data_IF_157027998730
#
_entry.id   IF_157027998730
#
_cell.length_a   1.000
_cell.length_b   1.000
_cell.length_c   1.000
_cell.angle_alpha   90.00
_cell.angle_beta   90.00
_cell.angle_gamma   90.00
#
_symmetry.space_group_name_H-M   'P 1'
#
loop_
_entity.id
_entity.type
_entity.pdbx_description
1 polymer ?
#
# COMPACT_ATOMS: atom_id res chain seq x y z
N UNK A 1 17.63 -27.57 64.03
CA UNK A 1 17.50 -26.36 63.42
C UNK A 1 18.45 -26.48 61.81
N UNK A 2 17.76 -26.17 60.46
CA UNK A 2 18.03 -26.04 59.03
C UNK A 2 17.97 -27.76 58.21
N UNK A 3 17.23 -27.94 57.51
CA UNK A 3 16.92 -28.58 56.81
C UNK A 3 15.84 -27.73 55.54
N UNK A 4 16.27 -26.68 54.53
CA UNK A 4 16.18 -26.55 53.45
C UNK A 4 16.95 -25.50 53.12
N UNK A 5 17.71 -25.39 52.44
CA UNK A 5 18.21 -24.33 50.95
C UNK A 5 18.70 -24.88 49.81
N UNK A 6 19.06 -26.57 49.47
CA UNK A 6 19.32 -26.94 48.40
C UNK A 6 19.10 -27.45 46.82
N UNK A 7 17.49 -27.22 46.87
CA UNK A 7 16.87 -27.94 45.63
C UNK A 7 16.62 -26.65 44.27
N UNK A 8 16.90 -25.95 45.18
CA UNK A 8 16.38 -24.12 44.54
C UNK A 8 17.65 -24.04 43.53
N UNK A 9 18.51 -24.81 43.33
CA UNK A 9 19.51 -23.86 42.99
C UNK A 9 19.81 -24.63 41.31
N UNK A 10 19.98 -26.37 41.94
CA UNK A 10 20.69 -27.31 40.89
C UNK A 10 19.24 -27.28 39.45
N UNK A 11 18.33 -26.94 39.92
CA UNK A 11 17.08 -26.63 38.67
C UNK A 11 17.05 -25.72 37.93
N UNK A 12 17.33 -24.54 38.71
CA UNK A 12 17.92 -23.45 37.63
C UNK A 12 19.30 -23.57 36.66
N UNK A 13 20.48 -24.01 36.87
CA UNK A 13 21.27 -24.58 36.31
C UNK A 13 21.16 -25.21 34.74
N UNK A 14 20.31 -26.55 35.37
CA UNK A 14 20.36 -27.68 34.33
C UNK A 14 19.33 -26.58 33.10
N UNK A 15 17.98 -25.71 33.76
CA UNK A 15 17.21 -25.17 32.87
C UNK A 15 18.17 -24.51 31.83
N UNK A 16 19.04 -23.28 32.55
CA UNK A 16 19.95 -22.59 31.58
C UNK A 16 20.89 -23.56 30.60
N UNK A 17 21.19 -24.45 30.89
CA UNK A 17 21.93 -25.30 29.73
C UNK A 17 20.99 -25.67 28.60
N UNK A 18 20.10 -26.10 28.69
CA UNK A 18 18.85 -26.61 28.19
C UNK A 18 18.60 -25.48 27.15
N UNK A 19 18.04 -24.18 27.78
CA UNK A 19 18.16 -22.84 27.19
C UNK A 19 19.08 -22.37 26.44
N UNK A 20 20.34 -22.50 26.49
CA UNK A 20 21.88 -22.53 25.99
C UNK A 20 21.35 -23.06 24.33
N UNK A 21 21.30 -24.61 25.00
CA UNK A 21 21.19 -25.72 23.95
C UNK A 21 20.41 -25.40 22.63
N UNK A 22 19.11 -25.02 23.33
CA UNK A 22 18.13 -24.39 22.37
C UNK A 22 18.11 -23.33 21.61
N UNK A 23 18.69 -22.44 22.23
CA UNK A 23 19.12 -21.01 21.57
C UNK A 23 20.25 -21.44 20.07
N UNK A 24 21.30 -22.43 20.82
CA UNK A 24 22.25 -22.36 19.73
C UNK A 24 21.61 -23.25 18.87
N UNK A 25 21.09 -24.03 18.59
CA UNK A 25 20.16 -24.77 17.72
C UNK A 25 19.33 -23.93 16.99
N UNK A 26 18.32 -22.64 17.31
CA UNK A 26 18.10 -21.83 16.68
C UNK A 26 18.70 -21.40 15.87
N UNK A 27 19.73 -20.29 16.35
CA UNK A 27 21.00 -20.01 15.57
C UNK A 27 21.56 -20.62 14.36
N UNK A 28 21.58 -21.92 14.82
CA UNK A 28 22.08 -22.90 13.67
C UNK A 28 20.94 -23.01 12.85
N UNK A 29 19.83 -23.07 12.78
CA UNK A 29 18.81 -23.12 12.03
C UNK A 29 18.62 -21.54 11.07
N UNK A 30 18.61 -20.66 11.72
CA UNK A 30 18.59 -19.43 10.94
C UNK A 30 19.89 -18.78 10.09
N UNK A 31 20.92 -19.24 10.58
CA UNK A 31 21.65 -19.47 9.95
C UNK A 31 21.93 -20.18 8.55
N UNK A 32 21.37 -21.38 8.28
CA UNK A 32 20.97 -22.07 7.68
C UNK A 32 20.28 -21.36 6.45
N UNK A 33 18.81 -21.02 7.04
CA UNK A 33 17.79 -20.43 6.47
C UNK A 33 18.41 -19.00 5.91
N UNK A 34 19.33 -18.65 6.44
CA UNK A 34 19.40 -17.20 5.04
C UNK A 34 20.61 -17.55 4.59
N UNK A 35 21.25 -18.71 4.81
CA UNK A 35 22.29 -19.14 3.19
C UNK A 35 20.86 -19.88 2.25
N UNK A 36 20.16 -20.56 2.40
CA UNK A 36 19.43 -21.08 1.59
C UNK A 36 18.28 -19.88 0.76
N UNK A 37 18.41 -18.91 1.86
CA UNK A 37 17.63 -17.95 1.00
C UNK A 37 18.23 -17.40 -0.01
N UNK A 38 19.61 -16.60 0.32
CA UNK A 38 21.05 -16.59 -0.69
C UNK A 38 21.01 -17.26 -1.84
N UNK A 39 21.04 -17.71 -1.51
CA UNK A 39 21.25 -19.47 -2.44
C UNK A 39 19.78 -18.99 -3.57
N UNK A 40 18.72 -19.03 -3.10
CA UNK A 40 17.05 -19.36 -3.58
C UNK A 40 17.26 -17.72 -4.64
N UNK A 41 18.09 -16.29 -3.95
CA UNK A 41 18.26 -15.29 -5.13
C UNK A 41 18.47 -15.70 -6.46
N UNK A 42 19.73 -16.31 -6.70
CA UNK A 42 20.25 -16.99 -7.98
C UNK A 42 19.33 -17.76 -9.06
N UNK A 43 18.07 -18.31 -8.20
CA UNK A 43 16.81 -18.67 -9.02
C UNK A 43 15.66 -17.58 -9.32
N UNK A 44 16.33 -16.67 -9.24
CA UNK A 44 15.20 -14.85 -9.91
C UNK A 44 15.52 -15.15 -11.29
N UNK A 45 14.03 -14.88 -11.74
CA UNK A 45 14.11 -15.34 -13.46
C UNK A 45 14.35 -14.05 -14.00
N UNK A 46 13.67 -12.72 -13.14
CA UNK A 46 14.77 -11.34 -13.42
C UNK A 46 15.55 -10.51 -13.11
N UNK A 47 16.23 -9.67 -13.74
CA UNK A 47 17.22 -8.84 -12.93
C UNK A 47 16.54 -7.40 -12.81
N UNK A 48 17.09 -6.56 -11.87
CA UNK A 48 16.50 -4.80 -11.92
C UNK A 48 17.05 -4.04 -13.16
N UNK A 49 15.73 -3.26 -13.48
CA UNK A 49 16.03 -2.10 -14.36
C UNK A 49 17.23 -1.33 -13.90
N UNK A 50 18.24 -1.00 -14.80
CA UNK A 50 19.45 0.01 -14.61
C UNK A 50 19.46 1.26 -15.68
N UNK A 51 19.56 2.00 -15.48
CA UNK A 51 20.30 3.26 -16.58
C UNK A 51 21.73 3.53 -15.53
N UNK A 52 22.54 3.52 -16.84
CA UNK A 52 23.93 4.09 -16.71
C UNK A 52 24.43 4.54 -17.72
N UNK A 53 24.69 5.89 -17.70
CA UNK A 53 25.01 6.75 -18.33
C UNK A 53 27.12 6.70 -18.52
N UNK A 54 27.15 6.84 -19.63
CA UNK A 54 28.72 6.58 -20.47
C UNK A 54 28.97 8.19 -20.24
N UNK A 55 30.46 7.84 -19.91
CA UNK A 55 31.09 9.17 -20.10
C UNK A 55 30.82 10.08 -18.89
N UNK A 56 30.66 11.74 -19.71
CA UNK A 56 30.21 12.87 -19.29
C UNK A 56 28.59 12.67 -19.17
N UNK A 57 28.04 12.13 -19.94
CA UNK A 57 26.44 11.99 -19.92
C UNK A 57 25.58 12.13 -18.08
N UNK A 58 25.34 12.77 -17.92
CA UNK A 58 24.48 12.87 -16.39
C UNK A 58 22.54 11.92 -16.92
N UNK A 59 22.56 10.91 -16.12
CA UNK A 59 21.31 10.99 -15.64
C UNK A 59 19.85 11.34 -15.60
N UNK A 60 20.14 12.64 -15.07
CA UNK A 60 19.13 13.78 -15.23
C UNK A 60 18.60 14.06 -16.44
N UNK A 61 19.39 14.51 -16.95
CA UNK A 61 19.48 14.90 -18.74
C UNK A 61 18.66 13.83 -19.67
N UNK A 62 18.31 12.76 -19.43
CA UNK A 62 17.61 11.54 -20.18
C UNK A 62 16.15 11.99 -20.17
N UNK A 63 15.80 12.08 -21.41
CA UNK A 63 14.45 12.46 -21.43
C UNK A 63 13.49 11.05 -21.43
N UNK A 64 12.24 11.06 -21.34
CA UNK A 64 10.99 9.67 -21.54
C UNK A 64 11.17 9.53 -23.03
N UNK A 65 11.45 10.38 -23.75
CA UNK A 65 11.42 10.01 -25.03
C UNK A 65 12.86 8.82 -25.61
N UNK A 66 13.79 9.15 -25.03
CA UNK A 66 15.24 8.72 -25.48
C UNK A 66 15.42 7.30 -24.72
N UNK A 67 14.21 7.19 -23.64
CA UNK A 67 13.80 5.99 -22.46
C UNK A 67 12.99 5.09 -22.99
N UNK A 68 12.24 5.69 -23.92
CA UNK A 68 10.91 4.95 -24.80
C UNK A 68 11.95 4.35 -26.02
N UNK A 69 12.74 5.08 -26.33
CA UNK A 69 13.37 4.44 -27.79
C UNK A 69 14.19 3.48 -27.20
N UNK A 70 14.81 2.96 -26.03
CA UNK A 70 16.00 1.88 -25.53
C UNK A 70 15.34 0.53 -25.20
N UNK A 71 14.04 0.81 -24.53
CA UNK A 71 13.20 -0.10 -24.53
C UNK A 71 12.76 -1.16 -25.14
N UNK A 72 12.72 -2.50 -24.62
CA UNK A 72 11.33 -3.04 -25.32
C UNK A 72 10.35 -2.77 -25.64
N UNK A 73 9.83 -2.99 -26.76
CA UNK A 73 8.05 -2.74 -27.12
C UNK A 73 7.21 -2.91 -26.72
N UNK A 74 7.24 -3.92 -25.66
CA UNK A 74 6.21 -4.04 -24.40
C UNK A 74 6.44 -2.67 -23.48
N UNK A 75 7.36 -2.75 -22.96
CA UNK A 75 7.39 -1.62 -21.43
C UNK A 75 7.49 0.19 -22.33
N UNK A 76 7.55 0.19 -24.21
CA UNK A 76 7.02 1.11 -24.96
C UNK A 76 5.66 1.57 -25.06
N UNK A 77 4.89 0.64 -25.09
CA UNK A 77 3.51 0.14 -25.18
C UNK A 77 3.04 0.89 -24.01
N UNK A 78 3.30 0.60 -22.49
CA UNK A 78 3.38 1.20 -21.17
C UNK A 78 3.39 2.84 -20.36
N UNK A 79 3.95 3.02 -21.86
CA UNK A 79 3.83 4.71 -21.80
C UNK A 79 2.84 5.44 -22.92
N UNK A 80 2.25 5.73 -22.03
CA UNK A 80 1.39 6.48 -22.79
C UNK A 80 0.72 7.62 -21.93
N UNK A 81 0.54 8.70 -22.75
CA UNK A 81 -0.48 10.00 -21.80
C UNK A 81 -2.06 9.67 -22.27
N UNK A 82 -2.35 10.24 -21.17
CA UNK A 82 -4.35 10.50 -21.36
C UNK A 82 -4.14 11.53 -20.71
N UNK A 83 -4.94 12.48 -21.78
CA UNK A 83 -5.39 13.68 -21.36
C UNK A 83 -7.13 13.92 -20.95
N UNK A 84 -7.17 14.17 -19.48
CA UNK A 84 -8.66 14.23 -18.75
C UNK A 84 -8.22 15.92 -18.80
N UNK A 85 -8.40 16.79 -18.96
CA UNK A 85 -8.55 18.52 -18.96
C UNK A 85 -9.38 18.79 -18.20
N UNK A 86 -11.06 18.01 -18.27
CA UNK A 86 -12.22 18.70 -18.22
C UNK A 86 -12.93 18.48 -16.87
N UNK A 87 -12.18 17.49 -15.64
CA UNK A 87 -12.77 17.07 -14.85
C UNK A 87 -11.98 17.54 -13.77
N UNK A 88 -11.08 18.25 -13.90
CA UNK A 88 -10.39 18.91 -12.78
C UNK A 88 -8.88 18.31 -12.30
N UNK A 89 -8.04 18.58 -11.41
CA UNK A 89 -7.19 17.24 -11.33
C UNK A 89 -7.22 16.14 -10.91
N UNK A 90 -6.64 14.83 -11.25
CA UNK A 90 -7.53 13.87 -10.95
C UNK A 90 -6.02 13.07 -9.74
N UNK A 91 -6.48 12.08 -8.87
CA UNK A 91 -5.74 11.57 -8.36
C UNK A 91 -5.92 9.56 -8.74
N UNK A 92 -4.86 9.48 -8.62
CA UNK A 92 -4.29 8.39 -9.41
C UNK A 92 -4.26 7.07 -8.08
N UNK A 93 -4.88 5.90 -7.71
CA UNK A 93 -4.42 4.71 -7.24
C UNK A 93 -3.85 3.21 -8.03
N UNK A 94 -3.08 2.60 -7.59
CA UNK A 94 -2.04 1.15 -7.99
C UNK A 94 -3.06 0.66 -7.10
N UNK A 95 -3.54 -0.85 -7.91
CA UNK A 95 -3.64 -2.09 -7.45
C UNK A 95 -2.43 -2.83 -6.52
N UNK A 96 -2.27 -3.14 -5.59
CA UNK A 96 -0.83 -3.92 -5.54
C UNK A 96 -0.09 -5.02 -6.55
N UNK A 97 -0.85 -5.38 -7.36
CA UNK A 97 -0.45 -6.38 -8.74
C UNK A 97 0.10 -5.44 -9.48
N UNK A 98 -0.40 -3.56 -9.72
CA UNK A 98 0.22 -2.86 -10.98
C UNK A 98 -1.09 -3.31 -11.81
N UNK A 99 -2.02 -4.11 -11.96
CA UNK A 99 -2.93 -4.27 -13.35
C UNK A 99 -3.65 -3.47 -13.37
N UNK A 100 -4.83 -2.63 -12.35
CA UNK A 100 -5.42 -1.82 -12.50
C UNK A 100 -5.25 -0.62 -12.15
N UNK A 101 -5.55 0.67 -12.50
CA UNK A 101 -5.65 2.23 -12.34
C UNK A 101 -7.20 2.27 -11.75
N UNK A 102 -6.72 2.91 -10.81
CA UNK A 102 -8.17 3.97 -10.55
C UNK A 102 -7.73 5.16 -10.33
N UNK A 103 -8.86 6.43 -11.23
CA UNK A 103 -8.63 7.76 -11.15
C UNK A 103 -9.64 8.08 -10.68
N UNK A 104 -9.47 9.53 -10.06
CA UNK A 104 -10.86 9.96 -8.93
C UNK A 104 -10.43 11.66 -9.44
N UNK A 105 -11.21 12.35 -10.93
CA UNK A 105 -11.50 13.51 -10.42
C UNK A 105 -11.81 14.81 -10.07
N UNK A 106 -11.39 16.26 -9.48
CA UNK A 106 -11.80 16.39 -8.56
C UNK A 106 -13.28 16.83 -8.92
N UNK A 107 -13.70 16.89 -9.86
CA UNK A 107 -15.06 17.39 -9.89
C UNK A 107 -15.99 16.41 -10.00
N UNK A 108 -15.48 14.64 -9.85
CA UNK A 108 -16.65 13.53 -9.49
C UNK A 108 -16.32 12.76 -10.23
N UNK A 109 -15.32 12.69 -11.05
CA UNK A 109 -15.31 11.68 -11.93
C UNK A 109 -14.50 10.41 -11.49
N UNK A 110 -14.73 9.17 -11.55
CA UNK A 110 -14.26 7.94 -11.08
C UNK A 110 -14.07 7.25 -12.02
N UNK A 111 -12.92 6.87 -12.43
CA UNK A 111 -12.45 5.49 -13.57
C UNK A 111 -11.94 4.47 -12.92
N UNK A 112 -11.85 3.33 -13.43
CA UNK A 112 -11.29 2.00 -13.49
C UNK A 112 -10.89 1.38 -14.70
N UNK A 113 -9.53 1.37 -14.82
CA UNK A 113 -9.09 1.14 -16.20
C UNK A 113 -8.62 0.10 -15.76
N UNK A 114 -8.04 -1.37 -16.75
CA UNK A 114 -6.26 -1.88 -17.05
C UNK A 114 -5.69 -1.23 -17.34
N UNK A 115 -4.62 -1.46 -16.59
CA UNK A 115 -3.20 -0.52 -17.10
C UNK A 115 -2.41 -1.20 -18.39
N UNK A 116 -2.72 -2.50 -18.61
CA UNK A 116 -2.37 -2.93 -19.64
C UNK A 116 -3.58 -2.73 -20.90
N UNK A 117 -2.57 -1.69 -21.85
CA UNK A 117 -3.52 -1.00 -22.84
C UNK A 117 -4.89 -0.04 -22.67
N UNK A 118 -4.80 0.88 -21.13
CA UNK A 118 -5.77 1.55 -21.05
C UNK A 118 -6.70 1.14 -20.89
N UNK A 119 -8.01 -0.03 -21.06
CA UNK A 119 -8.75 -0.31 -21.35
C UNK A 119 -9.98 0.37 -19.83
N UNK A 120 -10.73 1.18 -20.25
CA UNK A 120 -11.73 1.39 -19.01
C UNK A 120 -12.81 -0.18 -18.97
N UNK A 121 -12.80 -0.54 -17.77
CA UNK A 121 -13.83 -1.23 -17.07
C UNK A 121 -14.91 -0.82 -16.53
N UNK A 122 -14.87 0.47 -15.82
CA UNK A 122 -15.79 1.14 -15.57
C UNK A 122 -15.58 2.66 -14.79
N UNK A 123 -17.01 2.75 -15.33
CA UNK A 123 -16.51 4.71 -15.14
C UNK A 123 -17.91 5.25 -14.46
N UNK A 124 -17.66 6.24 -13.15
CA UNK A 124 -18.91 6.75 -12.21
C UNK A 124 -19.02 8.20 -12.15
N UNK A 125 -19.77 8.83 -12.32
CA UNK A 125 -19.70 10.18 -12.27
C UNK A 125 -21.08 10.61 -10.51
N UNK A 126 -20.24 11.02 -10.06
CA UNK A 126 -20.67 10.94 -8.36
C UNK A 126 -21.20 12.78 -8.05
N UNK A 127 -21.32 13.77 -9.25
CA UNK A 127 -20.91 15.23 -9.03
C UNK A 127 -21.00 15.85 -8.03
N UNK A 128 -19.75 15.26 -7.29
CA UNK A 128 -19.36 15.34 -5.76
C UNK A 128 -18.08 15.91 -5.93
N UNK A 129 -17.08 16.43 -4.82
CA UNK A 129 -15.73 17.15 -5.04
C UNK A 129 -15.39 15.82 -4.33
N UNK A 130 -14.61 14.69 -5.57
CA UNK A 130 -13.57 13.96 -5.04
C UNK A 130 -12.01 14.59 -4.87
N UNK A 131 -11.34 13.92 -3.47
CA UNK A 131 -9.91 14.73 -2.47
C UNK A 131 -9.34 13.55 -3.12
N UNK A 132 -9.51 11.90 -2.97
CA UNK A 132 -8.58 10.88 -2.87
C UNK A 132 -9.40 9.86 -2.97
N UNK A 133 -8.50 9.15 -3.86
CA UNK A 133 -8.97 7.32 -4.13
C UNK A 133 -8.14 6.30 -3.75
N UNK A 134 -8.40 5.06 -3.10
CA UNK A 134 -7.60 4.13 -2.67
C UNK A 134 -8.52 2.79 -3.08
N UNK A 135 -7.29 1.72 -4.06
CA UNK A 135 -7.77 0.34 -3.48
C UNK A 135 -7.80 -0.49 -2.21
N UNK A 136 -8.84 -1.09 -2.20
CA UNK A 136 -8.44 -2.03 -0.89
C UNK A 136 -8.53 -3.48 -1.28
N UNK A 137 -7.84 -4.69 -0.46
CA UNK A 137 -6.95 -5.37 -0.48
C UNK A 137 -7.29 -6.65 -1.79
N UNK A 138 -8.63 -6.74 -1.73
CA UNK A 138 -9.14 -8.20 -3.21
C UNK A 138 -9.48 -7.39 -4.07
N UNK A 139 -8.90 -6.16 -4.71
CA UNK A 139 -9.19 -5.29 -5.87
C UNK A 139 -10.74 -5.53 -6.35
N UNK A 140 -11.78 -5.72 -5.48
CA UNK A 140 -12.89 -5.83 -5.39
C UNK A 140 -13.65 -4.42 -5.00
N UNK A 141 -13.09 -3.71 -4.08
CA UNK A 141 -13.90 -2.76 -3.40
C UNK A 141 -12.61 -1.37 -4.06
N UNK A 142 -13.15 -0.33 -3.50
CA UNK A 142 -12.37 0.92 -3.82
C UNK A 142 -12.98 2.01 -2.36
N UNK A 143 -12.25 2.68 -2.34
CA UNK A 143 -12.91 3.83 -1.30
C UNK A 143 -12.43 5.25 -1.74
N UNK A 144 -13.63 5.97 -1.68
CA UNK A 144 -13.05 7.32 -2.51
C UNK A 144 -13.67 8.48 -1.18
N UNK A 145 -13.06 9.56 -1.25
CA UNK A 145 -13.43 10.52 -0.47
C UNK A 145 -14.17 11.45 -0.90
N UNK A 146 -15.43 11.80 -0.97
CA UNK A 146 -16.13 12.32 -1.25
C UNK A 146 -16.06 13.70 -0.55
N UNK A 147 -17.10 14.65 -1.08
CA UNK A 147 -17.36 16.13 0.01
C UNK A 147 -17.25 15.77 1.45
N UNK A 148 -18.53 15.36 1.97
CA UNK A 148 -18.98 15.08 3.03
C UNK A 148 -18.48 13.83 4.60
N UNK A 149 -18.42 12.76 3.19
CA UNK A 149 -18.34 11.25 3.53
C UNK A 149 -17.40 10.32 2.74
N UNK A 150 -17.10 9.65 3.69
CA UNK A 150 -16.03 8.46 2.45
C UNK A 150 -16.78 7.20 2.28
N UNK A 151 -16.97 7.08 0.93
CA UNK A 151 -17.44 5.87 0.37
C UNK A 151 -16.84 4.97 0.05
N UNK A 152 -17.30 3.67 0.52
CA UNK A 152 -16.86 2.35 -0.31
C UNK A 152 -17.92 2.06 -1.65
N UNK A 153 -16.81 1.82 -2.82
CA UNK A 153 -17.56 1.11 -4.06
C UNK A 153 -17.25 -0.51 -4.34
N UNK A 154 -18.23 -1.02 -5.00
CA UNK A 154 -17.63 -2.34 -5.52
C UNK A 154 -17.09 -1.79 -6.77
N UNK A 155 -16.53 -2.73 -7.41
CA UNK A 155 -15.58 -2.77 -8.93
C UNK A 155 -16.79 -2.53 -10.15
N UNK A 156 -18.05 -2.23 -9.86
CA UNK A 156 -19.11 -2.32 -11.05
C UNK A 156 -19.89 -1.28 -10.60
N UNK A 157 -19.36 -0.15 -9.42
CA UNK A 157 -20.00 1.13 -8.84
C UNK A 157 -20.89 1.43 -7.74
N UNK A 158 -21.29 -0.07 -7.46
CA UNK A 158 -22.40 -0.19 -6.56
C UNK A 158 -21.57 0.63 -5.20
N UNK A 159 -22.43 1.73 -4.51
CA UNK A 159 -22.54 1.86 -3.20
C UNK A 159 -22.60 0.79 -2.06
N UNK A 160 -21.50 0.45 -1.53
CA UNK A 160 -21.52 -0.90 -0.86
C UNK A 160 -21.40 0.07 0.74
N UNK A 161 -21.27 0.88 1.08
CA UNK A 161 -20.83 2.04 2.28
C UNK A 161 -20.17 3.37 2.60
N UNK A 162 -21.07 4.06 3.35
CA UNK A 162 -21.66 5.27 3.35
C UNK A 162 -20.68 5.53 4.98
N UNK A 163 -19.65 6.05 5.18
CA UNK A 163 -18.95 5.91 6.12
C UNK A 163 -19.01 7.63 7.00
N UNK A 164 -20.24 7.41 7.58
CA UNK A 164 -20.53 9.29 7.99
C UNK A 164 -19.54 9.57 9.67
N UNK A 165 -19.23 8.43 10.26
CA UNK A 165 -17.96 8.28 11.31
C UNK A 165 -16.77 9.41 10.91
N UNK A 166 -16.49 9.51 9.57
CA UNK A 166 -15.13 9.98 9.19
C UNK A 166 -15.32 11.63 8.86
N UNK A 167 -16.46 12.14 9.38
CA UNK A 167 -16.67 13.52 9.59
C UNK A 167 -15.64 14.42 10.69
N UNK A 168 -15.59 15.90 10.01
CA UNK A 168 -15.56 16.39 8.68
C UNK A 168 -14.60 16.03 7.97
N UNK A 169 -14.91 15.99 6.73
CA UNK A 169 -13.98 15.81 5.12
C UNK A 169 -12.74 15.57 5.16
N UNK A 170 -12.44 14.03 4.33
CA UNK A 170 -11.42 13.24 4.41
C UNK A 170 -10.59 14.30 3.50
N UNK A 171 -9.32 14.17 3.37
CA UNK A 171 -8.39 14.57 2.34
C UNK A 171 -7.90 13.58 1.60
N UNK A 172 -7.01 12.99 2.60
CA UNK A 172 -6.34 11.35 2.15
C UNK A 172 -6.80 10.12 2.79
N UNK A 173 -6.30 9.23 2.18
CA UNK A 173 -6.85 7.55 2.04
C UNK A 173 -5.72 6.62 1.88
N UNK A 174 -5.24 6.19 2.84
CA UNK A 174 -4.28 4.96 2.34
C UNK A 174 -4.67 3.99 2.99
N UNK A 175 -5.18 2.74 2.19
CA UNK A 175 -5.16 1.52 2.70
C UNK A 175 -3.63 0.39 3.04
N UNK A 176 -4.01 0.23 3.97
CA UNK A 176 -2.97 -1.25 5.09
C UNK A 176 -3.10 -2.01 4.72
N UNK A 177 -2.59 -3.24 3.66
CA UNK A 177 -3.20 -4.22 3.32
C UNK A 177 -2.87 -5.20 4.10
N UNK A 178 -1.56 -5.59 4.60
CA UNK A 178 -1.34 -6.60 5.78
C UNK A 178 -2.51 -6.47 7.05
N UNK A 179 -2.81 -5.44 7.39
CA UNK A 179 -3.50 -5.54 8.49
C UNK A 179 -5.17 -4.90 8.22
N UNK A 180 -5.64 -4.98 7.08
CA UNK A 180 -7.15 -4.38 6.84
C UNK A 180 -7.38 -3.12 7.61
N UNK A 181 -6.57 -2.60 7.46
CA UNK A 181 -7.05 -0.95 7.91
C UNK A 181 -6.82 0.19 6.66
N UNK A 182 -7.81 0.99 6.79
CA UNK A 182 -7.85 2.12 5.92
C UNK A 182 -7.63 3.46 6.91
N UNK A 183 -6.83 3.94 6.90
CA UNK A 183 -6.34 4.99 7.42
C UNK A 183 -6.94 6.02 6.35
N UNK A 184 -7.20 7.04 7.44
CA UNK A 184 -8.30 8.45 7.31
C UNK A 184 -7.47 9.36 7.52
N UNK A 185 -7.25 10.70 6.83
CA UNK A 185 -6.82 11.51 7.45
C UNK A 185 -7.64 12.68 6.64
N UNK A 186 -7.88 14.26 7.47
CA UNK A 186 -8.83 15.28 7.58
C UNK A 186 -8.38 16.61 7.30
N UNK A 187 -9.08 17.30 7.28
CA UNK A 187 -9.16 18.77 7.76
C UNK A 187 -8.88 19.04 9.36
N UNK A 188 -9.77 18.36 10.21
CA UNK A 188 -9.44 18.00 11.71
C UNK A 188 -8.19 17.56 11.94
N UNK A 189 -7.28 17.53 11.17
CA UNK A 189 -6.15 16.61 11.38
C UNK A 189 -6.15 15.27 13.08
N UNK A 190 -7.37 14.95 12.32
CA UNK A 190 -7.52 13.57 12.89
C UNK A 190 -7.00 12.14 12.29
N UNK A 191 -6.31 11.26 12.65
CA UNK A 191 -5.83 10.21 11.79
C UNK A 191 -6.84 9.32 12.40
N UNK A 192 -7.75 8.35 11.32
CA UNK A 192 -8.65 7.14 12.31
C UNK A 192 -8.46 6.04 11.09
N UNK A 193 -8.25 4.99 11.83
CA UNK A 193 -8.06 3.93 11.79
C UNK A 193 -9.45 2.82 11.18
N UNK A 194 -9.51 3.03 10.17
CA UNK A 194 -10.92 2.26 10.13
C UNK A 194 -10.87 0.50 9.95
N UNK A 195 -11.03 -0.95 10.53
CA UNK A 195 -11.10 -2.13 9.73
C UNK A 195 -12.08 -2.06 8.90
N UNK A 196 -11.89 -2.18 7.45
CA UNK A 196 -12.29 -2.60 6.42
C UNK A 196 -13.23 -3.97 6.74
N UNK A 197 -12.88 -5.03 6.96
CA UNK A 197 -13.34 -6.47 7.19
C UNK A 197 -14.09 -6.66 8.17
N UNK A 198 -14.54 -5.57 9.34
CA UNK A 198 -15.46 -5.59 10.54
C UNK A 198 -16.35 -4.40 10.16
N UNK A 199 -16.11 -3.25 9.26
CA UNK A 199 -16.29 -2.12 9.41
C UNK A 199 -16.35 -0.89 11.00
N UNK A 200 -15.41 -1.65 11.82
CA UNK A 200 -15.43 -0.97 12.92
C UNK A 200 -14.03 0.41 12.92
N UNK A 201 -14.14 0.87 13.61
CA UNK A 201 -13.39 1.90 14.20
C UNK A 201 -12.26 1.42 15.08
N UNK A 202 -11.25 1.54 14.96
CA UNK A 202 -10.16 1.12 15.56
C UNK A 202 -9.33 1.74 16.68
N UNK A 203 -8.88 3.45 15.73
CA UNK A 203 -8.12 3.77 16.49
C UNK A 203 -8.35 5.39 15.76
N UNK A 204 -9.08 6.42 16.99
CA UNK A 204 -8.46 7.72 16.16
C UNK A 204 -7.35 8.39 17.01
N UNK A 205 -6.49 8.95 16.06
CA UNK A 205 -5.29 9.90 16.62
C UNK A 205 -5.38 11.35 16.17
N UNK A 206 -5.23 12.22 16.88
CA UNK A 206 -5.45 13.43 16.86
C UNK A 206 -3.61 14.06 16.90
N UNK A 207 -3.58 14.25 15.77
CA UNK A 207 -1.92 14.68 15.27
C UNK A 207 -1.73 15.75 15.78
N UNK A 208 -2.83 16.81 16.66
CA UNK A 208 -2.35 18.24 16.75
C UNK A 208 -1.32 19.35 16.36
N UNK A 209 -1.63 18.90 14.50
CA UNK A 209 -0.45 19.83 13.98
C UNK A 209 -1.45 20.53 12.48
N UNK A 210 -2.95 20.45 12.97
CA UNK A 210 -3.65 21.25 11.77
C UNK A 210 -4.08 20.18 10.79
N UNK A 211 -4.57 21.06 9.90
CA UNK A 211 -5.78 20.36 8.62
C UNK A 211 -4.37 19.31 7.78
N UNK A 212 -4.70 18.46 7.53
CA UNK A 212 -3.76 17.38 6.44
C UNK A 212 -4.41 17.56 5.25
N UNK A 213 -3.47 17.79 4.12
CA UNK A 213 -3.84 17.98 2.62
C UNK A 213 -3.54 16.86 2.21
#
# INVERSE_FOLDING_TARGET
VMVSSQKGTMGQSSHKARLKRTIKRSESKIGLATKRAAQAEMLLPQEAGVIETEGMERSDRISQQQIAAQVDLQTQRKAYTVTLDQLGPYRVAFTANGRRVLLGGRKGHIAIASWDGFQIRHELQVKETVRDVTFLRDETMYAVAQHKNLYIYDLNGVELHCLRNHRPQVNRLQFLPYHWLLCTVGSTGVLRYLDVSTGSNVAEMPTRLGACD
#
